data_IF_028057205489
#
_entry.id   IF_028057205489
#
_cell.length_a   1.000
_cell.length_b   1.000
_cell.length_c   1.000
_cell.angle_alpha   90.00
_cell.angle_beta   90.00
_cell.angle_gamma   90.00
#
_symmetry.space_group_name_H-M   'P 1'
#
loop_
_entity.id
_entity.type
_entity.pdbx_description
1 polymer ?
#
# COMPACT_ATOMS: atom_id res chain seq x y z
N UNK A 1 -10.48 7.49 1.05
CA UNK A 1 -9.71 8.19 0.61
C UNK A 1 -8.83 7.02 0.55
N UNK A 2 -7.81 7.49 -0.50
CA UNK A 2 -6.95 6.11 -1.32
C UNK A 2 -5.82 5.90 -0.33
N UNK A 3 -5.25 4.31 0.20
CA UNK A 3 -4.46 3.93 1.45
C UNK A 3 -2.73 4.75 1.19
N UNK A 4 -2.47 5.43 1.70
CA UNK A 4 -1.41 5.76 1.88
C UNK A 4 -0.08 5.14 3.09
N UNK A 5 0.90 4.96 2.37
CA UNK A 5 1.85 3.83 2.95
C UNK A 5 2.58 4.71 4.57
N UNK A 6 1.75 4.23 5.32
CA UNK A 6 2.58 4.66 6.75
C UNK A 6 4.15 4.86 7.04
N UNK A 7 4.67 5.75 7.51
CA UNK A 7 5.75 5.81 7.60
C UNK A 7 6.33 4.34 9.04
N UNK A 8 7.20 3.71 8.74
CA UNK A 8 7.56 2.93 9.93
C UNK A 8 8.34 3.35 11.41
N UNK A 9 8.12 3.48 12.29
CA UNK A 9 9.11 4.14 13.77
C UNK A 9 9.67 3.09 13.92
N UNK A 10 9.58 1.34 13.94
CA UNK A 10 9.86 0.16 14.18
C UNK A 10 9.77 -0.39 13.72
N UNK A 11 10.98 -1.20 13.19
CA UNK A 11 10.86 -2.52 11.93
C UNK A 11 10.84 -3.62 13.21
N UNK A 12 9.91 -3.84 14.06
CA UNK A 12 9.36 -5.15 14.65
C UNK A 12 8.58 -5.80 13.93
N UNK A 13 8.55 -7.07 14.16
CA UNK A 13 7.79 -8.28 13.31
C UNK A 13 6.16 -7.51 13.36
N UNK A 14 6.20 -7.38 14.82
CA UNK A 14 4.20 -7.38 15.15
C UNK A 14 4.18 -5.82 14.51
N UNK A 15 5.02 -5.13 14.60
CA UNK A 15 4.60 -3.71 13.85
C UNK A 15 4.30 -3.77 12.02
N UNK A 16 5.03 -4.56 11.48
CA UNK A 16 4.96 -4.97 10.25
C UNK A 16 3.96 -5.24 9.58
N UNK A 17 3.70 -6.65 10.78
CA UNK A 17 2.42 -7.80 10.20
C UNK A 17 1.03 -6.92 10.76
N UNK A 18 1.08 -5.79 11.39
CA UNK A 18 -0.13 -4.78 11.44
C UNK A 18 0.13 -3.75 10.14
N UNK A 19 1.13 -3.47 10.14
CA UNK A 19 0.99 -2.47 8.52
C UNK A 19 0.66 -3.48 7.42
N UNK A 20 1.14 -4.52 6.99
CA UNK A 20 0.62 -5.13 6.33
C UNK A 20 -0.54 -5.78 6.04
N UNK A 21 -1.19 -6.30 7.29
CA UNK A 21 -2.71 -6.38 7.62
C UNK A 21 -3.59 -4.91 7.15
N UNK A 22 -2.96 -3.85 7.67
CA UNK A 22 -4.02 -2.65 6.92
C UNK A 22 -3.78 -2.89 5.80
N UNK A 23 -2.86 -2.91 5.11
CA UNK A 23 -2.45 -3.29 3.58
C UNK A 23 -3.12 -3.84 2.94
N UNK A 24 -3.42 -5.03 3.28
CA UNK A 24 -3.55 -6.23 2.88
C UNK A 24 -5.58 -5.70 2.72
N UNK A 25 -5.83 -5.20 3.94
CA UNK A 25 -7.40 -4.62 4.12
C UNK A 25 -7.53 -3.30 3.35
N UNK A 26 -7.11 -2.30 3.44
CA UNK A 26 -7.08 -1.59 2.02
C UNK A 26 -7.24 -1.83 0.65
N UNK A 27 -6.11 -2.80 0.30
CA UNK A 27 -6.30 -3.58 -1.08
C UNK A 27 -7.67 -4.15 -1.40
N UNK A 28 -8.12 -5.05 -0.72
CA UNK A 28 -9.84 -5.78 -0.48
C UNK A 28 -10.40 -5.21 -0.64
N UNK A 29 -10.82 -3.71 0.08
CA UNK A 29 -11.62 -2.88 0.67
C UNK A 29 -11.93 -2.07 -1.08
N UNK A 30 -10.39 -1.39 -1.63
CA UNK A 30 -10.52 -0.57 -2.52
C UNK A 30 -11.00 -1.24 -3.43
N UNK A 31 -10.38 -2.73 -3.90
CA UNK A 31 -10.92 -3.46 -5.14
C UNK A 31 -12.13 -3.90 -4.99
N UNK A 32 -12.80 -4.19 -4.13
CA UNK A 32 -14.35 -4.51 -3.99
C UNK A 32 -15.38 -3.62 -4.36
N UNK A 33 -14.73 -2.52 -4.31
CA UNK A 33 -15.47 -0.92 -4.35
C UNK A 33 -15.16 -0.54 -6.20
N UNK A 34 -14.35 -1.13 -6.43
CA UNK A 34 -14.45 -1.19 -7.86
C UNK A 34 -15.44 -1.37 -8.70
N UNK A 35 -16.43 -0.66 -9.30
CA UNK A 35 -17.34 -0.92 -10.07
C UNK A 35 -17.13 -0.77 -11.90
N UNK A 36 -16.21 0.03 -12.12
CA UNK A 36 -16.06 0.02 -13.49
C UNK A 36 -14.66 -0.34 -13.97
N UNK A 37 -14.11 0.31 -15.49
CA UNK A 37 -12.74 0.03 -16.09
C UNK A 37 -11.76 0.86 -15.73
N UNK A 38 -12.45 2.05 -15.67
CA UNK A 38 -11.96 3.52 -15.13
C UNK A 38 -11.31 3.46 -14.18
N UNK A 39 -11.90 2.82 -13.10
CA UNK A 39 -11.74 3.32 -11.82
C UNK A 39 -10.64 2.02 -11.49
N UNK A 40 -10.66 1.09 -12.32
CA UNK A 40 -9.95 -0.44 -11.80
C UNK A 40 -8.33 0.22 -12.49
N UNK A 41 -8.58 0.90 -13.76
CA UNK A 41 -7.30 1.24 -14.07
C UNK A 41 -6.67 2.39 -13.14
N UNK A 42 -7.40 3.42 -12.52
CA UNK A 42 -7.02 4.29 -11.53
C UNK A 42 -6.57 3.86 -10.62
N UNK A 43 -6.97 2.78 -9.75
CA UNK A 43 -6.65 1.83 -8.53
C UNK A 43 -5.16 1.51 -9.29
N UNK A 44 -5.46 0.79 -10.35
CA UNK A 44 -3.90 -0.22 -10.77
C UNK A 44 -2.60 0.66 -10.74
N UNK A 45 -2.66 1.99 -11.27
CA UNK A 45 -2.26 3.28 -11.57
C UNK A 45 -1.63 3.59 -10.07
N UNK A 46 -2.37 3.70 -8.92
CA UNK A 46 -2.31 4.08 -7.61
C UNK A 46 -0.88 3.10 -7.09
N UNK A 47 -1.81 1.48 -6.86
CA UNK A 47 -1.17 0.33 -6.22
C UNK A 47 -0.14 0.29 -7.00
N UNK A 48 0.21 0.25 -8.20
CA UNK A 48 1.60 -0.30 -9.29
C UNK A 48 2.23 0.85 -10.06
N UNK A 49 2.07 2.31 -9.99
CA UNK A 49 3.23 3.08 -10.30
C UNK A 49 4.50 3.17 -9.73
N UNK A 50 4.88 2.67 -10.55
CA UNK A 50 6.80 2.89 -10.67
C UNK A 50 7.33 3.95 -9.59
N UNK A 51 6.47 5.25 -10.09
CA UNK A 51 7.32 6.08 -9.01
C UNK A 51 6.68 6.67 -7.85
N UNK A 52 5.55 6.61 -7.79
CA UNK A 52 4.57 6.87 -6.54
C UNK A 52 3.80 6.01 -6.10
N UNK A 53 3.35 4.82 -6.81
CA UNK A 53 2.81 3.96 -6.14
C UNK A 53 2.87 3.37 -4.85
N UNK A 54 2.06 2.24 -4.52
CA UNK A 54 2.14 1.90 -2.98
C UNK A 54 3.23 0.70 -2.93
N UNK A 55 3.35 0.55 -4.23
CA UNK A 55 4.42 -0.35 -4.06
C UNK A 55 5.73 -0.04 -4.06
N UNK A 56 6.62 0.68 -4.31
CA UNK A 56 7.62 1.91 -4.67
C UNK A 56 7.29 2.55 -3.31
N UNK A 57 6.44 3.07 -2.45
CA UNK A 57 6.58 3.63 -1.02
C UNK A 57 6.85 2.81 0.08
N UNK A 58 6.15 1.11 -0.09
CA UNK A 58 6.75 0.12 0.57
C UNK A 58 8.27 -0.06 0.58
N UNK A 59 8.48 -0.08 -0.50
CA UNK A 59 10.48 -0.17 -0.74
C UNK A 59 10.84 0.51 -0.07
N UNK A 60 10.60 2.04 -0.06
CA UNK A 60 11.27 3.33 0.51
C UNK A 60 10.86 3.37 1.59
N UNK A 61 9.78 3.31 2.36
CA UNK A 61 9.56 3.80 3.84
C UNK A 61 9.54 2.28 4.34
N UNK A 62 9.07 1.10 4.03
CA UNK A 62 9.55 -0.22 5.27
C UNK A 62 10.78 -0.73 4.43
N UNK A 63 11.08 -1.76 3.38
CA UNK A 63 12.32 -2.36 2.92
C UNK A 63 13.75 -1.67 2.84
N UNK A 64 13.92 -0.34 2.24
CA UNK A 64 15.29 0.23 2.83
C UNK A 64 15.25 0.37 4.12
N UNK A 65 14.62 1.48 4.81
CA UNK A 65 15.21 1.82 6.01
C UNK A 65 15.19 0.27 7.21
N UNK A 66 14.84 -0.86 7.34
CA UNK A 66 14.88 -2.01 7.75
C UNK A 66 16.41 -2.11 7.83
N UNK A 67 16.62 -2.47 9.28
CA UNK A 67 17.85 -2.43 9.75
C UNK A 67 18.22 -3.94 9.44
#
# INVERSE_FOLDING_TARGET
>A
MAYTVPQLKDFSPAALDKAVEKLLSALDQESAALADEAQRKTFRDHWLARKDGILTQINELWLKPAP
#
